data_IF_218378646685
#
_entry.id   IF_218378646685
#
_cell.length_a   1.000
_cell.length_b   1.000
_cell.length_c   1.000
_cell.angle_alpha   90.00
_cell.angle_beta   90.00
_cell.angle_gamma   90.00
#
_symmetry.space_group_name_H-M   'P 1'
#
loop_
_entity.id
_entity.type
_entity.pdbx_description
1 polymer ?
#
# COMPACT_ATOMS: atom_id res chain seq x y z
N UNK A 1 -3.93 9.82 8.84
CA UNK A 1 -4.94 10.81 8.65
C UNK A 1 -6.03 10.45 7.26
N UNK A 2 -7.48 10.55 8.10
CA UNK A 2 -7.95 10.04 6.86
C UNK A 2 -8.51 11.11 5.84
N UNK A 3 -7.73 12.00 5.54
CA UNK A 3 -8.60 13.22 5.00
C UNK A 3 -7.76 13.52 3.70
N UNK A 4 -8.83 13.41 2.66
CA UNK A 4 -8.33 13.38 1.18
C UNK A 4 -7.49 14.73 0.63
N UNK A 5 -6.49 14.11 -0.21
CA UNK A 5 -5.40 15.88 -0.46
C UNK A 5 -6.27 16.29 -1.42
N UNK A 6 -7.27 15.61 -2.00
CA UNK A 6 -8.17 16.98 -3.24
C UNK A 6 -9.06 17.85 -2.74
N UNK A 7 -9.16 17.45 -0.86
CA UNK A 7 -9.76 18.60 0.43
C UNK A 7 -9.11 19.55 0.00
N UNK A 8 -7.71 19.57 0.14
CA UNK A 8 -6.72 20.78 0.16
C UNK A 8 -6.96 21.64 -1.39
N UNK A 9 -7.36 20.60 -2.21
CA UNK A 9 -7.07 21.30 -3.91
C UNK A 9 -7.69 22.61 -4.45
N UNK A 10 -7.21 23.35 -5.35
CA UNK A 10 -7.47 24.82 -5.81
C UNK A 10 -8.48 24.80 -6.09
N UNK A 11 -9.88 23.87 -6.19
CA UNK A 11 -11.51 24.55 -6.15
C UNK A 11 -12.17 23.70 -5.15
N UNK A 12 -11.87 24.01 -4.05
CA UNK A 12 -11.97 22.92 -2.50
C UNK A 12 -12.91 24.87 -2.27
N UNK A 13 -14.35 23.76 -2.25
CA UNK A 13 -14.99 25.09 -1.28
C UNK A 13 -14.51 25.47 0.03
N UNK A 14 -14.34 26.46 0.82
CA UNK A 14 -14.08 27.20 2.37
C UNK A 14 -14.60 26.09 3.38
N UNK A 15 -14.45 25.10 3.23
CA UNK A 15 -15.16 24.45 4.47
C UNK A 15 -13.64 23.30 4.71
N UNK A 16 -13.70 23.08 5.88
CA UNK A 16 -13.24 22.31 6.52
C UNK A 16 -12.60 20.97 6.22
N UNK A 17 -11.63 20.40 6.23
CA UNK A 17 -11.32 19.60 5.61
C UNK A 17 -12.03 18.21 6.20
N UNK A 18 -13.17 17.72 5.41
CA UNK A 18 -14.05 16.45 5.35
C UNK A 18 -13.19 15.53 5.57
N UNK A 19 -13.32 14.14 6.55
CA UNK A 19 -12.92 13.18 6.74
C UNK A 19 -13.67 12.27 5.62
N UNK A 20 -12.45 11.50 5.13
CA UNK A 20 -13.18 10.09 4.29
C UNK A 20 -14.28 9.45 5.11
N UNK A 21 -15.74 9.37 4.23
CA UNK A 21 -16.71 8.76 5.03
C UNK A 21 -16.19 7.16 5.17
N UNK A 22 -15.46 6.72 4.67
CA UNK A 22 -14.85 5.18 4.78
C UNK A 22 -13.46 4.64 5.58
N UNK A 23 -13.15 5.95 5.72
CA UNK A 23 -12.37 5.88 6.88
C UNK A 23 -11.01 6.25 6.29
N UNK A 24 -9.37 6.26 7.12
CA UNK A 24 -8.40 5.60 6.33
C UNK A 24 -8.30 4.69 5.67
N UNK A 25 -7.98 4.73 4.41
CA UNK A 25 -7.43 3.02 3.72
C UNK A 25 -6.14 2.29 4.51
N UNK A 26 -6.69 1.42 4.77
CA UNK A 26 -5.54 0.46 5.71
C UNK A 26 -4.83 -0.38 4.18
N UNK A 27 -4.66 -1.31 4.74
CA UNK A 27 -3.76 -2.57 3.98
C UNK A 27 -5.13 -3.65 3.80
N UNK A 28 -5.90 -3.91 2.45
CA UNK A 28 -6.71 -4.56 2.24
C UNK A 28 -5.71 -5.71 2.61
N UNK A 29 -6.42 -7.24 3.18
CA UNK A 29 -5.79 -8.30 3.14
C UNK A 29 -6.14 -9.46 2.27
N UNK A 30 -6.13 -9.45 1.07
CA UNK A 30 -6.63 -10.24 0.16
C UNK A 30 -6.16 -12.11 0.41
N UNK A 31 -5.46 -12.07 1.32
CA UNK A 31 -5.55 -13.42 1.74
C UNK A 31 -6.25 -13.91 2.71
N UNK A 32 -6.81 -15.31 1.53
CA UNK A 32 -8.00 -15.74 2.32
C UNK A 32 -7.26 -16.89 3.22
N UNK A 33 -6.31 -17.59 2.33
CA UNK A 33 -5.69 -18.85 3.45
C UNK A 33 -4.87 -18.41 4.95
N UNK A 34 -3.98 -16.84 4.17
CA UNK A 34 -3.54 -16.63 5.69
C UNK A 34 -4.27 -16.21 6.17
N UNK A 35 -5.73 -15.40 6.38
CA UNK A 35 -6.40 -14.70 7.47
C UNK A 35 -7.38 -16.22 8.35
N UNK A 36 -7.03 -17.46 7.91
CA UNK A 36 -6.98 -18.27 8.98
C UNK A 36 -5.99 -18.57 10.43
N UNK A 37 -4.72 -18.33 9.77
CA UNK A 37 -3.33 -17.80 10.48
C UNK A 37 -3.10 -16.13 11.69
N UNK A 38 -3.93 -15.57 10.74
CA UNK A 38 -3.43 -13.87 10.89
C UNK A 38 -3.88 -13.78 11.64
N UNK A 39 -5.09 -14.45 12.35
CA UNK A 39 -5.78 -13.99 13.71
C UNK A 39 -5.30 -14.39 15.11
N UNK A 40 -3.60 -15.25 14.55
CA UNK A 40 -3.65 -16.34 15.54
C UNK A 40 -1.99 -15.58 16.46
N UNK A 41 -1.39 -14.59 15.17
CA UNK A 41 0.19 -14.18 16.17
C UNK A 41 -0.18 -12.39 16.39
N UNK A 42 -0.96 -11.51 15.68
CA UNK A 42 -1.15 -10.56 16.05
C UNK A 42 -1.36 -9.93 17.35
N UNK A 43 -2.25 -10.94 17.83
CA UNK A 43 -3.25 -10.78 19.43
C UNK A 43 -3.20 -11.36 20.36
N UNK A 44 -2.71 -12.59 20.05
CA UNK A 44 -2.78 -13.81 21.18
C UNK A 44 -4.18 -14.35 20.83
N UNK A 45 -4.70 -14.24 19.60
CA UNK A 45 -5.97 -14.50 19.58
C UNK A 45 -6.35 -16.04 19.26
N UNK A 46 -7.22 -16.68 19.67
CA UNK A 46 -8.26 -17.72 19.32
C UNK A 46 -8.12 -18.28 18.16
N UNK A 47 -6.75 -18.79 17.49
CA UNK A 47 -6.66 -19.28 16.19
C UNK A 47 -8.73 -19.92 15.61
N UNK A 48 -8.77 -19.58 14.55
CA UNK A 48 -9.80 -20.26 13.68
C UNK A 48 -8.89 -21.52 13.88
N UNK A 49 -10.13 -22.41 14.09
CA UNK A 49 -9.67 -24.62 14.16
C UNK A 49 -8.69 -24.16 13.16
N UNK A 50 -7.58 -24.62 12.84
CA UNK A 50 -7.09 -25.18 11.37
C UNK A 50 -7.37 -26.68 10.63
N UNK A 51 -9.09 -27.06 11.72
CA UNK A 51 -9.24 -28.51 11.37
C UNK A 51 -9.62 -28.66 9.63
N UNK A 52 -9.36 -29.91 8.70
CA UNK A 52 -9.34 -29.55 7.39
C UNK A 52 -10.76 -29.12 6.59
N UNK A 53 -11.83 -29.32 7.43
CA UNK A 53 -13.41 -28.73 7.22
C UNK A 53 -12.94 -27.21 7.08
N UNK A 54 -12.45 -26.14 7.87
CA UNK A 54 -12.26 -24.68 8.03
C UNK A 54 -11.53 -24.63 6.67
N UNK A 55 -10.10 -25.35 6.18
CA UNK A 55 -9.19 -24.70 5.32
C UNK A 55 -10.03 -25.08 4.02
N UNK A 56 -10.90 -26.11 3.82
CA UNK A 56 -11.34 -26.61 2.38
C UNK A 56 -12.79 -25.80 2.43
N UNK A 57 -13.23 -24.56 3.85
CA UNK A 57 -13.66 -23.83 3.68
C UNK A 57 -13.36 -22.89 2.70
N UNK A 58 -12.12 -22.48 3.01
CA UNK A 58 -11.56 -20.97 2.60
C UNK A 58 -10.92 -21.31 1.10
N UNK A 59 -10.11 -22.33 0.69
CA UNK A 59 -10.16 -23.16 -0.44
C UNK A 59 -11.62 -22.88 -1.50
N UNK A 60 -11.95 -23.45 -1.48
CA UNK A 60 -13.71 -23.41 -1.49
C UNK A 60 -14.33 -21.90 -2.11
N UNK A 61 -14.09 -20.98 -1.01
CA UNK A 61 -14.36 -19.61 -1.41
C UNK A 61 -13.48 -18.72 -2.00
N UNK A 62 -12.14 -18.97 -2.09
CA UNK A 62 -11.00 -18.32 -2.92
C UNK A 62 -11.39 -18.75 -4.30
N UNK A 63 -12.10 -20.25 -4.72
CA UNK A 63 -11.97 -20.75 -6.37
C UNK A 63 -13.44 -20.97 -6.46
N UNK A 64 -14.45 -20.35 -5.78
CA UNK A 64 -15.91 -20.44 -6.50
C UNK A 64 -16.26 -18.94 -7.11
N UNK A 65 -15.58 -17.84 -6.84
CA UNK A 65 -15.82 -16.53 -7.13
C UNK A 65 -15.07 -16.57 -8.50
N UNK A 66 -15.40 -16.37 -9.65
CA UNK A 66 -15.05 -15.69 -11.08
C UNK A 66 -13.57 -14.20 -10.73
N UNK A 67 -14.52 -13.72 -9.67
CA UNK A 67 -13.28 -12.17 -9.59
C UNK A 67 -12.41 -12.56 -8.92
N UNK A 68 -11.85 -13.47 -8.09
CA UNK A 68 -10.84 -13.62 -7.75
C UNK A 68 -9.80 -14.47 -8.74
N UNK A 69 -9.86 -15.16 -9.81
CA UNK A 69 -8.99 -15.60 -10.57
C UNK A 69 -8.22 -14.58 -11.19
N UNK A 70 -7.50 -14.34 -10.95
CA UNK A 70 -6.28 -13.29 -11.62
C UNK A 70 -5.52 -14.39 -12.45
N UNK A 71 -5.42 -14.34 -13.83
CA UNK A 71 -4.76 -14.61 -14.58
C UNK A 71 -3.59 -13.85 -15.45
N UNK A 72 -2.48 -14.66 -14.77
CA UNK A 72 -1.15 -14.33 -15.76
C UNK A 72 -0.61 -15.19 -16.70
N UNK A 73 -1.13 -15.89 -16.98
CA UNK A 73 -0.40 -17.02 -17.88
C UNK A 73 -1.49 -18.48 -18.84
N UNK A 74 -1.93 -17.19 -19.41
CA UNK A 74 -3.36 -18.38 -20.39
C UNK A 74 -2.47 -18.41 -21.81
N UNK A 75 -2.82 -19.62 -22.31
CA UNK A 75 -2.32 -19.74 -23.80
C UNK A 75 -3.42 -18.41 -24.83
N UNK A 76 -3.14 -17.73 -25.84
CA UNK A 76 -3.82 -17.10 -26.74
C UNK A 76 -5.18 -17.47 -27.15
N UNK A 77 -5.62 -19.13 -26.96
CA UNK A 77 -6.56 -20.19 -27.31
C UNK A 77 -7.50 -19.89 -26.67
N UNK A 78 -7.21 -19.87 -25.35
CA UNK A 78 -8.27 -19.98 -24.38
C UNK A 78 -8.76 -18.32 -23.45
N UNK A 79 -10.10 -18.73 -23.63
CA UNK A 79 -10.81 -17.16 -23.13
C UNK A 79 -10.80 -17.33 -21.48
N UNK A 80 -10.49 -16.60 -20.61
CA UNK A 80 -10.32 -16.43 -19.39
C UNK A 80 -11.55 -16.73 -18.93
N UNK A 81 -12.49 -16.64 -19.29
CA UNK A 81 -13.80 -16.51 -18.65
C UNK A 81 -14.02 -17.98 -18.49
N UNK A 82 -13.74 -19.29 -19.22
CA UNK A 82 -14.14 -20.58 -19.91
C UNK A 82 -13.62 -20.91 -18.83
N UNK A 83 -12.24 -20.65 -18.41
CA UNK A 83 -11.33 -21.27 -17.64
C UNK A 83 -11.54 -20.83 -16.32
N UNK A 84 -12.30 -19.57 -15.65
CA UNK A 84 -12.92 -19.48 -15.04
C UNK A 84 -14.21 -20.18 -14.25
N UNK A 85 -14.71 -20.48 -15.30
CA UNK A 85 -16.22 -21.40 -15.33
C UNK A 85 -16.10 -22.32 -14.93
N UNK A 86 -14.90 -23.03 -15.34
CA UNK A 86 -14.67 -24.69 -15.01
C UNK A 86 -14.29 -24.37 -13.72
N UNK A 87 -13.15 -23.91 -13.03
CA UNK A 87 -12.55 -24.03 -11.90
C UNK A 87 -13.80 -23.77 -11.03
N UNK A 88 -14.63 -22.85 -11.20
CA UNK A 88 -15.75 -22.24 -10.13
C UNK A 88 -16.18 -23.49 -10.30
N UNK A 89 -17.05 -24.36 -11.10
CA UNK A 89 -17.83 -25.20 -11.15
C UNK A 89 -17.27 -26.56 -10.60
N UNK A 90 -15.96 -26.60 -9.97
CA UNK A 90 -14.92 -27.44 -9.69
C UNK A 90 -14.67 -27.41 -8.58
N UNK A 91 -15.46 -26.72 -7.76
CA UNK A 91 -14.87 -26.20 -6.13
C UNK A 91 -16.58 -25.58 -5.64
N UNK A 92 -17.61 -25.18 -6.48
CA UNK A 92 -18.83 -25.06 -6.23
C UNK A 92 -19.94 -25.93 -5.24
N UNK A 93 -19.46 -27.28 -5.39
CA UNK A 93 -19.61 -28.34 -4.81
C UNK A 93 -19.95 -28.50 -3.17
N UNK A 94 -21.31 -28.61 -3.03
CA UNK A 94 -21.76 -28.47 -1.47
C UNK A 94 -21.16 -29.83 -0.56
N UNK A 95 -20.33 -30.91 -1.54
CA UNK A 95 -19.75 -32.06 -0.74
C UNK A 95 -18.48 -31.91 -0.58
N UNK A 96 -17.79 -32.52 0.17
CA UNK A 96 -16.25 -32.26 0.86
C UNK A 96 -15.65 -32.55 -0.66
N UNK A 97 -14.44 -31.73 -0.48
CA UNK A 97 -13.34 -32.17 -2.05
C UNK A 97 -12.91 -33.34 -2.24
N UNK A 98 -12.90 -33.98 -3.12
CA UNK A 98 -11.67 -34.83 -3.37
C UNK A 98 -10.62 -34.30 -3.01
N UNK A 99 -9.72 -35.23 -2.25
CA UNK A 99 -8.52 -35.41 -1.52
C UNK A 99 -7.49 -34.62 -3.01
N UNK A 100 -7.46 -35.03 -4.20
CA UNK A 100 -6.68 -34.59 -5.13
C UNK A 100 -7.08 -33.02 -5.38
N UNK A 101 -8.50 -32.42 -5.33
CA UNK A 101 -9.24 -31.60 -6.01
C UNK A 101 -8.89 -30.45 -4.80
N UNK A 102 -8.62 -30.79 -3.54
CA UNK A 102 -8.46 -30.40 -2.15
C UNK A 102 -6.64 -30.00 -2.22
N UNK A 103 -6.03 -30.74 -2.50
CA UNK A 103 -4.74 -30.40 -2.69
C UNK A 103 -4.21 -29.67 -3.85
N UNK A 104 -4.54 -29.81 -4.86
CA UNK A 104 -4.99 -28.74 -5.74
C UNK A 104 -5.09 -27.71 -5.80
N UNK A 105 -6.11 -27.19 -5.18
CA UNK A 105 -6.88 -25.87 -4.74
C UNK A 105 -5.56 -25.17 -3.50
N UNK A 106 -5.44 -25.91 -2.69
CA UNK A 106 -4.48 -25.27 -1.40
C UNK A 106 -2.87 -25.02 -1.69
N UNK A 107 -2.49 -25.96 -3.19
CA UNK A 107 -1.46 -25.66 -3.60
C UNK A 107 -1.46 -24.06 -4.43
N UNK A 108 -2.58 -23.87 -5.08
CA UNK A 108 -2.78 -23.19 -5.98
C UNK A 108 -2.75 -21.80 -4.74
N UNK A 109 -3.94 -21.84 -3.69
CA UNK A 109 -3.89 -20.89 -3.02
C UNK A 109 -2.50 -19.86 -2.11
N UNK A 110 -2.25 -21.15 -1.54
CA UNK A 110 -0.66 -20.90 -1.21
C UNK A 110 0.33 -20.37 -2.19
N UNK A 111 0.27 -20.48 -3.58
CA UNK A 111 0.98 -20.09 -5.15
C UNK A 111 0.69 -18.62 -5.05
N UNK A 112 -0.49 -18.33 -4.79
CA UNK A 112 -1.37 -16.97 -5.33
C UNK A 112 -1.11 -15.88 -3.83
N UNK A 113 -0.92 -16.50 -2.67
CA UNK A 113 -0.27 -15.74 -1.59
C UNK A 113 1.16 -15.37 -1.78
N UNK A 114 2.06 -16.36 -1.99
CA UNK A 114 3.36 -16.76 -2.15
C UNK A 114 4.43 -15.35 -2.42
N UNK A 115 3.94 -14.89 -3.54
CA UNK A 115 4.43 -13.36 -3.28
C UNK A 115 4.26 -12.30 -1.98
N UNK A 116 3.27 -12.37 -2.01
CA UNK A 116 2.78 -11.27 -0.64
C UNK A 116 3.44 -11.66 0.84
N UNK A 117 3.12 -13.44 0.82
CA UNK A 117 3.68 -13.96 2.44
C UNK A 117 5.49 -13.67 2.09
N UNK A 118 5.97 -13.81 1.02
CA UNK A 118 7.70 -13.75 0.76
C UNK A 118 7.83 -12.12 0.90
N UNK A 119 6.54 -11.17 0.93
CA UNK A 119 7.50 -9.67 0.55
C UNK A 119 7.63 -9.13 2.12
N UNK A 120 8.98 -8.94 2.03
CA UNK A 120 9.56 -7.84 3.21
C UNK A 120 8.82 -6.32 3.38
N UNK A 121 8.03 -7.04 3.83
CA UNK A 121 7.11 -5.58 4.65
C UNK A 121 8.20 -4.33 5.67
N UNK A 122 9.31 -5.37 6.33
CA UNK A 122 10.04 -4.69 7.35
C UNK A 122 11.25 -3.86 6.55
N UNK A 123 11.96 -4.41 5.26
CA UNK A 123 12.41 -3.84 3.92
C UNK A 123 11.55 -2.79 3.36
N UNK A 124 10.31 -2.66 2.76
CA UNK A 124 9.65 -1.66 2.48
C UNK A 124 9.39 -0.46 3.50
N UNK A 125 9.29 -0.73 4.89
CA UNK A 125 8.84 -0.54 5.87
C UNK A 125 10.39 0.72 6.07
N UNK A 126 11.42 0.53 6.11
CA UNK A 126 12.22 0.96 6.58
C UNK A 126 12.67 1.65 5.38
N UNK A 127 12.90 1.47 4.14
CA UNK A 127 12.39 2.40 2.95
C UNK A 127 11.96 3.86 2.83
N UNK A 128 10.79 3.16 3.12
CA UNK A 128 9.38 4.29 3.09
C UNK A 128 10.22 5.66 4.52
N UNK A 129 10.43 4.99 5.07
CA UNK A 129 11.65 5.88 6.46
C UNK A 129 12.62 6.44 6.23
N UNK A 130 13.15 6.00 5.41
CA UNK A 130 14.56 6.73 5.12
C UNK A 130 14.32 7.72 4.04
N UNK A 131 12.98 7.28 2.89
CA UNK A 131 12.63 8.25 2.27
C UNK A 131 11.76 9.57 2.95
N UNK A 132 10.69 9.51 4.08
CA UNK A 132 10.42 10.61 4.53
C UNK A 132 11.74 11.33 5.11
N UNK A 133 12.73 10.30 5.44
CA UNK A 133 13.74 11.22 6.66
C UNK A 133 14.41 12.12 5.84
N UNK A 134 14.91 11.64 4.53
CA UNK A 134 15.66 12.49 3.58
C UNK A 134 14.74 13.75 2.94
N UNK A 135 13.48 13.68 2.74
CA UNK A 135 12.43 15.01 2.56
C UNK A 135 12.38 15.18 3.55
N UNK A 136 12.66 14.87 4.84
CA UNK A 136 12.34 16.06 6.05
C UNK A 136 13.81 16.87 6.13
N UNK A 137 15.05 15.91 5.79
CA UNK A 137 16.29 17.10 6.13
C UNK A 137 16.46 17.56 4.85
N UNK A 138 16.26 17.40 3.56
CA UNK A 138 16.35 18.38 2.51
C UNK A 138 15.43 19.72 2.16
N UNK A 139 14.44 19.57 2.95
CA UNK A 139 13.18 20.83 3.25
C UNK A 139 13.48 21.55 4.61
N UNK A 140 14.12 20.78 5.85
CA UNK A 140 14.32 21.16 6.62
C UNK A 140 14.39 22.73 7.29
N UNK A 141 15.22 23.15 6.68
CA UNK A 141 15.21 24.77 7.05
C UNK A 141 14.20 25.29 6.71
N UNK A 142 13.31 25.23 5.66
CA UNK A 142 12.60 25.49 4.95
C UNK A 142 11.13 25.39 5.48
N UNK A 143 10.95 24.16 6.42
CA UNK A 143 9.81 23.51 7.02
C UNK A 143 9.85 24.33 8.35
N UNK A 144 11.30 24.52 8.95
CA UNK A 144 11.61 24.97 10.03
C UNK A 144 11.01 27.00 10.03
N UNK A 145 11.40 27.78 8.82
CA UNK A 145 10.91 29.14 9.05
C UNK A 145 9.33 29.24 8.39
N UNK A 146 8.83 28.33 8.33
CA UNK A 146 7.16 27.98 8.05
C UNK A 146 6.32 27.57 9.17
N UNK A 147 6.89 26.74 9.99
CA UNK A 147 6.19 26.23 10.63
C UNK A 147 6.90 26.18 12.40
N UNK A 148 8.25 26.61 12.12
CA UNK A 148 8.64 26.85 13.63
C UNK A 148 9.63 25.32 13.64
N UNK A 149 10.36 25.52 14.96
CA UNK A 149 11.72 24.61 15.05
C UNK A 149 11.06 23.39 15.62
N UNK A 150 9.72 23.23 16.61
CA UNK A 150 9.16 22.21 16.88
C UNK A 150 7.88 21.29 15.99
N UNK A 151 8.11 22.01 14.73
CA UNK A 151 6.96 21.35 13.61
C UNK A 151 6.90 19.72 13.86
N UNK A 152 8.52 18.94 13.97
CA UNK A 152 8.23 17.48 14.61
C UNK A 152 9.45 17.48 15.97
N UNK A 153 8.66 16.82 17.01
CA UNK A 153 9.32 16.66 18.42
C UNK A 153 10.05 15.64 18.36
N UNK A 154 9.60 14.31 17.61
CA UNK A 154 9.91 12.65 17.39
C UNK A 154 9.78 12.48 16.14
N UNK A 155 10.95 11.64 16.52
CA UNK A 155 10.80 10.62 14.67
C UNK A 155 9.72 9.89 14.40
N UNK A 156 8.70 9.31 15.49
CA UNK A 156 7.39 9.08 15.15
C UNK A 156 6.44 9.73 14.40
N UNK A 157 6.63 11.37 14.36
CA UNK A 157 6.13 11.86 13.43
C UNK A 157 6.25 12.04 11.98
N UNK A 158 7.44 11.33 11.83
CA UNK A 158 8.01 11.65 10.19
C UNK A 158 6.84 11.68 9.18
N UNK A 159 5.78 10.95 9.23
CA UNK A 159 4.78 10.46 8.60
C UNK A 159 4.19 11.53 8.20
N UNK A 160 4.11 12.73 9.29
CA UNK A 160 3.44 14.05 9.20
C UNK A 160 4.26 15.26 8.19
N UNK A 161 5.08 14.73 8.39
CA UNK A 161 6.13 16.09 7.14
C UNK A 161 5.12 15.88 5.43
N UNK A 162 4.67 14.87 5.39
CA UNK A 162 3.65 15.52 4.19
C UNK A 162 2.60 15.68 4.08
N UNK A 163 1.84 15.80 5.65
CA UNK A 163 1.04 16.82 5.86
C UNK A 163 1.40 18.38 5.83
N UNK A 164 2.77 18.74 6.09
CA UNK A 164 3.33 20.22 6.38
C UNK A 164 3.63 20.62 4.89
N UNK A 165 3.93 19.28 3.75
CA UNK A 165 4.79 19.79 2.48
C UNK A 165 3.14 20.22 1.98
N UNK A 166 2.17 19.60 2.07
CA UNK A 166 0.79 19.70 1.72
C UNK A 166 0.49 21.33 2.12
N UNK A 167 0.22 21.32 3.34
CA UNK A 167 0.25 22.60 3.51
C UNK A 167 0.94 23.86 3.20
N UNK A 168 2.36 23.82 3.18
CA UNK A 168 2.76 25.07 2.68
C UNK A 168 2.72 25.05 0.72
N UNK A 169 2.37 23.98 -0.05
CA UNK A 169 1.67 23.91 -1.48
C UNK A 169 0.44 24.59 -1.65
N UNK A 170 -0.48 24.23 -0.82
CA UNK A 170 -1.40 24.89 -1.03
C UNK A 170 -1.18 26.78 -0.69
N UNK A 171 -0.56 27.18 0.70
CA UNK A 171 -0.82 28.16 1.12
C UNK A 171 0.16 29.03 -0.49
N UNK A 172 0.89 28.77 -0.53
CA UNK A 172 1.70 29.06 -1.95
C UNK A 172 1.12 29.60 -3.29
N UNK A 173 0.19 28.44 -3.30
CA UNK A 173 -0.97 28.45 -4.25
C UNK A 173 -2.06 29.41 -4.15
N UNK A 174 -2.79 29.55 -2.81
CA UNK A 174 -3.69 30.81 -2.46
C UNK A 174 -2.83 32.30 -2.66
N UNK A 175 -1.79 32.33 -2.14
CA UNK A 175 -0.73 33.78 -2.45
C UNK A 175 -1.22 34.18 -4.10
N UNK A 176 -0.50 32.94 -4.30
CA UNK A 176 -0.14 33.43 -5.98
C UNK A 176 -1.45 33.81 -6.91
N UNK A 177 -2.96 33.22 -6.61
CA UNK A 177 -4.30 33.62 -6.55
C UNK A 177 -4.93 34.74 -6.78
N UNK A 178 -3.93 35.24 -5.35
CA UNK A 178 -4.39 36.68 -4.80
C UNK A 178 -3.25 37.70 -5.94
N UNK A 179 -2.71 37.10 -6.43
CA UNK A 179 -1.49 38.57 -7.08
C UNK A 179 -1.94 38.25 -8.87
N UNK A 180 -2.35 36.95 -9.01
CA UNK A 180 -2.77 37.01 -10.62
C UNK A 180 -1.79 36.01 -11.18
N UNK A 181 -0.65 35.04 -10.35
CA UNK A 181 0.28 34.75 -10.83
C UNK A 181 0.26 33.12 -10.70
N UNK A 182 0.97 31.93 -10.88
CA UNK A 182 0.89 30.51 -10.49
C UNK A 182 2.18 30.33 -10.09
N UNK A 183 1.72 30.27 -8.41
CA UNK A 183 3.07 29.95 -7.61
C UNK A 183 3.11 28.96 -7.04
N UNK A 184 3.95 27.98 -6.94
CA UNK A 184 4.30 27.05 -6.45
C UNK A 184 5.11 27.02 -5.41
N UNK A 185 4.55 26.28 -4.14
CA UNK A 185 5.82 26.35 -3.59
C UNK A 185 7.50 25.73 -3.48
N UNK A 186 8.14 26.57 -3.01
CA UNK A 186 9.81 25.92 -3.16
C UNK A 186 9.75 24.89 -2.57
N UNK A 187 9.58 24.61 -1.33
CA UNK A 187 9.67 23.01 -0.69
C UNK A 187 9.04 22.04 -1.34
N UNK A 188 7.95 22.33 -1.91
CA UNK A 188 7.30 20.98 -2.23
C UNK A 188 8.29 21.03 -3.52
N UNK A 189 8.37 21.66 -4.47
CA UNK A 189 9.75 21.78 -5.47
C UNK A 189 10.85 20.65 -4.78
N UNK A 190 11.44 21.50 -3.95
CA UNK A 190 12.65 20.63 -3.15
C UNK A 190 12.44 19.28 -2.76
N UNK A 191 10.91 19.00 -2.42
CA UNK A 191 10.70 17.72 -1.85
C UNK A 191 10.50 16.72 -2.95
N UNK A 192 10.09 17.27 -3.78
CA UNK A 192 9.93 16.44 -5.48
C UNK A 192 11.60 15.99 -5.46
N UNK A 193 12.29 16.49 -5.80
CA UNK A 193 13.87 16.53 -6.10
C UNK A 193 14.25 15.21 -4.87
N UNK A 194 14.15 15.35 -3.65
CA UNK A 194 14.81 14.85 -2.87
C UNK A 194 13.97 13.25 -3.07
N UNK A 195 12.90 12.80 -3.51
CA UNK A 195 12.03 11.58 -3.82
C UNK A 195 12.81 11.05 -4.84
N UNK A 196 12.96 11.79 -6.52
CA UNK A 196 13.61 11.95 -7.24
C UNK A 196 15.00 11.11 -7.02
N UNK A 197 15.90 12.06 -6.68
CA UNK A 197 17.50 11.21 -6.13
C UNK A 197 17.31 10.12 -5.62
N UNK A 198 16.37 9.64 -4.60
CA UNK A 198 16.38 8.51 -3.62
C UNK A 198 15.92 7.47 -4.51
N UNK A 199 14.63 7.54 -5.41
CA UNK A 199 14.25 6.43 -5.86
C UNK A 199 15.20 6.35 -7.34
N UNK A 200 15.73 7.11 -7.60
CA UNK A 200 16.88 7.27 -8.84
C UNK A 200 17.75 6.42 -8.25
N UNK A 201 18.63 6.34 -7.03
CA UNK A 201 19.71 6.17 -6.44
C UNK A 201 19.41 4.76 -6.17
N UNK A 202 17.91 4.28 -5.81
CA UNK A 202 17.79 2.66 -5.26
C UNK A 202 17.27 2.00 -6.28
N UNK A 203 16.99 2.39 -7.55
CA UNK A 203 16.56 2.44 -8.86
C UNK A 203 18.10 1.35 -9.10
N UNK A 204 19.31 2.61 -9.21
CA UNK A 204 20.27 2.05 -9.61
C UNK A 204 21.12 0.91 -9.24
N UNK A 205 21.09 1.39 -7.37
CA UNK A 205 21.26 -0.13 -6.82
C UNK A 205 20.70 -1.62 -7.06
N UNK A 206 19.79 -1.58 -7.41
CA UNK A 206 18.59 -2.81 -8.02
C UNK A 206 19.04 -3.28 -9.26
N UNK A 207 19.05 -2.59 -9.85
CA UNK A 207 19.64 -2.62 -11.74
C UNK A 207 20.66 -3.06 -11.95
N UNK A 208 21.81 -2.22 -11.10
CA UNK A 208 23.30 -2.23 -11.68
C UNK A 208 24.28 -2.68 -10.54
N UNK A 209 23.88 -3.21 -9.67
CA UNK A 209 24.46 -3.94 -8.44
C UNK A 209 25.55 -2.67 -7.86
N UNK A 210 25.12 -1.52 -7.38
CA UNK A 210 26.00 -0.68 -7.17
C UNK A 210 25.98 -0.65 -5.50
N UNK A 211 26.47 -1.22 -4.89
CA UNK A 211 26.46 -1.32 -3.68
C UNK A 211 26.64 -0.16 -3.08
N UNK A 212 25.53 0.58 -2.86
CA UNK A 212 25.35 2.54 -1.79
C UNK A 212 25.99 1.82 -0.40
N UNK A 213 26.95 2.70 0.17
CA UNK A 213 26.98 2.04 1.48
C UNK A 213 26.02 3.04 1.71
N UNK A 214 24.82 3.08 2.54
CA UNK A 214 24.38 3.73 3.28
C UNK A 214 24.58 4.01 4.47
N UNK A 215 25.61 4.14 4.91
CA UNK A 215 26.21 4.75 6.38
C UNK A 215 26.13 6.00 7.03
N UNK A 216 24.88 6.01 7.92
CA UNK A 216 24.60 7.03 8.90
C UNK A 216 24.68 6.33 9.85
#
# INVERSE_FOLDING_TARGET
MGYSATSLAKNARNSAPKASAKGPRGLEYPFKLAELFAKRYPHNGRSLSTDLDAVEKHVKAEFSDPENFELSDLPDDITAEEVAAKVTAKYKSKDKLSAGIFLEGLANAIQSEGMQLSFDYFRLHRFCWMLLRSVKDHCADQLRELFGPSYLEKETQLPFVVGYLFMAAFSAEKVGKGIGVEARSKVFIDAAEAIEDIICAKIMEEYFNYAVDWEV
#
